data_IF_314221797338
#
_entry.id   IF_314221797338
#
_cell.length_a   1.000
_cell.length_b   1.000
_cell.length_c   1.000
_cell.angle_alpha   90.00
_cell.angle_beta   90.00
_cell.angle_gamma   90.00
#
_symmetry.space_group_name_H-M   'P 1'
#
loop_
_entity.id
_entity.type
_entity.pdbx_description
1 polymer ?
#
# COMPACT_ATOMS: atom_id res chain seq x y z
N UNK A 1 -3.54 7.55 -27.38
CA UNK A 1 -3.66 6.56 -26.30
C UNK A 1 -4.97 7.47 -25.11
N UNK A 2 -5.78 6.91 -25.57
CA UNK A 2 -7.45 7.13 -24.75
C UNK A 2 -7.27 7.40 -23.26
N UNK A 3 -7.32 8.13 -22.75
CA UNK A 3 -7.10 8.45 -21.14
C UNK A 3 -8.00 6.92 -20.33
N UNK A 4 -7.59 6.18 -19.87
CA UNK A 4 -7.88 5.45 -19.13
C UNK A 4 -8.12 6.27 -17.58
N UNK A 5 -9.27 5.84 -17.49
CA UNK A 5 -10.13 5.76 -16.02
C UNK A 5 -9.14 4.78 -14.74
N UNK A 6 -8.47 5.65 -14.18
CA UNK A 6 -7.96 5.19 -12.81
C UNK A 6 -8.96 4.85 -11.94
N UNK A 7 -9.16 3.90 -11.10
CA UNK A 7 -10.03 3.22 -9.76
C UNK A 7 -9.25 3.68 -9.04
N UNK A 8 -9.70 4.00 -7.62
CA UNK A 8 -9.45 3.55 -6.45
C UNK A 8 -8.81 2.07 -6.18
N UNK A 9 -9.87 1.33 -7.15
CA UNK A 9 -9.27 -0.39 -6.89
C UNK A 9 -7.81 -0.88 -7.78
N UNK A 10 -7.45 -0.10 -8.52
CA UNK A 10 -6.30 -0.14 -9.86
C UNK A 10 -5.32 0.84 -8.58
N UNK A 11 -5.64 1.35 -7.98
CA UNK A 11 -4.48 1.96 -7.36
C UNK A 11 -4.16 1.08 -5.86
N UNK A 12 -5.22 0.87 -5.23
CA UNK A 12 -5.05 -0.36 -4.22
C UNK A 12 -4.23 -1.41 -4.74
N UNK A 13 -4.51 -2.11 -6.01
CA UNK A 13 -3.64 -3.27 -6.46
C UNK A 13 -2.35 -2.94 -6.72
N UNK A 14 -2.38 -2.18 -7.55
CA UNK A 14 -0.57 -1.24 -7.85
C UNK A 14 0.18 -1.06 -6.48
N UNK A 15 -0.69 -0.30 -5.19
CA UNK A 15 0.17 -0.44 -4.11
C UNK A 15 0.72 -1.59 -3.35
N UNK A 16 -0.07 -2.56 -3.54
CA UNK A 16 0.19 -4.23 -2.53
C UNK A 16 1.04 -5.04 -3.69
N UNK A 17 0.75 -4.75 -4.99
CA UNK A 17 2.04 -5.64 -6.20
C UNK A 17 3.11 -4.78 -5.69
N UNK A 18 3.16 -3.55 -5.68
CA UNK A 18 4.43 -2.96 -5.11
C UNK A 18 5.53 -3.06 -4.01
N UNK A 19 4.08 -3.02 -2.89
CA UNK A 19 5.03 -3.40 -1.46
C UNK A 19 5.23 -4.84 -1.34
N UNK A 20 4.51 -6.01 -1.96
CA UNK A 20 5.02 -7.25 -2.43
C UNK A 20 6.18 -7.46 -3.03
N UNK A 21 6.56 -6.78 -3.90
CA UNK A 21 7.69 -6.34 -4.86
C UNK A 21 9.06 -6.47 -3.61
N UNK A 22 8.78 -5.35 -3.01
CA UNK A 22 9.71 -4.54 -2.41
C UNK A 22 10.32 -5.43 -1.13
N UNK A 23 9.45 -5.88 -0.42
CA UNK A 23 9.79 -6.90 0.89
C UNK A 23 10.36 -7.90 0.25
N UNK A 24 10.04 -8.82 -1.71
CA UNK A 24 10.70 -10.18 -1.54
C UNK A 24 12.39 -9.76 -1.73
N UNK A 25 12.01 -8.27 -2.27
CA UNK A 25 14.13 -7.22 -2.33
C UNK A 25 14.24 -7.46 -0.89
N UNK A 26 14.11 -7.75 -0.41
CA UNK A 26 14.37 -8.09 1.25
C UNK A 26 14.84 -8.80 2.01
N UNK A 27 14.43 -9.95 1.09
CA UNK A 27 14.18 -11.40 1.75
C UNK A 27 13.04 -11.61 2.41
N UNK A 28 12.26 -10.66 2.47
CA UNK A 28 11.27 -10.99 3.72
C UNK A 28 9.64 -11.18 2.88
N UNK A 29 8.53 -11.80 3.21
CA UNK A 29 6.97 -12.26 2.24
C UNK A 29 5.94 -11.33 3.20
N UNK A 30 5.23 -10.72 2.32
CA UNK A 30 3.99 -9.98 3.05
C UNK A 30 2.83 -11.05 2.48
N UNK A 31 2.35 -11.41 3.42
CA UNK A 31 1.62 -12.48 3.55
C UNK A 31 0.17 -11.88 3.00
N UNK A 32 -0.71 -12.73 2.47
CA UNK A 32 -2.20 -12.70 2.05
C UNK A 32 -3.15 -12.02 3.34
N UNK A 33 -3.89 -10.96 2.95
CA UNK A 33 -4.39 -10.07 3.65
C UNK A 33 -3.62 -9.41 4.69
N UNK A 34 -2.61 -9.39 4.56
CA UNK A 34 -1.80 -8.34 5.84
C UNK A 34 -2.22 -6.99 6.02
N UNK A 35 -2.85 -7.18 7.11
CA UNK A 35 -3.22 -5.48 7.40
C UNK A 35 -2.12 -4.95 7.93
N UNK A 36 -1.78 -3.53 7.94
CA UNK A 36 -0.90 -2.73 8.64
C UNK A 36 -1.60 -2.95 10.36
N UNK A 37 -0.29 -2.95 11.15
CA UNK A 37 -0.68 -3.18 12.86
C UNK A 37 -1.28 -1.73 12.98
N UNK A 38 -2.31 -1.61 14.28
CA UNK A 38 -3.05 -0.21 14.18
C UNK A 38 -2.02 0.89 14.90
N UNK A 39 -1.02 0.60 15.21
CA UNK A 39 0.29 1.56 16.21
C UNK A 39 0.86 2.65 14.40
N UNK A 40 0.47 1.68 13.49
CA UNK A 40 0.95 2.07 11.86
C UNK A 40 -0.38 3.09 11.23
N UNK A 41 -1.18 2.32 11.26
CA UNK A 41 -2.61 3.42 11.06
C UNK A 41 -2.76 4.31 11.79
N UNK A 42 -2.32 4.25 12.95
CA UNK A 42 -2.42 5.61 13.81
C UNK A 42 -1.25 6.56 13.49
N UNK A 43 -0.13 6.33 13.53
CA UNK A 43 1.10 7.11 13.10
C UNK A 43 0.77 7.64 11.52
N UNK A 44 0.15 6.93 10.23
CA UNK A 44 -0.29 7.41 9.10
C UNK A 44 -1.37 8.44 9.08
N UNK A 45 -2.52 8.37 10.26
CA UNK A 45 -3.63 9.40 10.34
C UNK A 45 -2.47 10.83 11.10
N UNK A 46 -2.13 10.73 12.01
CA UNK A 46 -1.90 11.82 12.37
C UNK A 46 -0.75 12.42 11.65
N UNK A 47 -0.37 11.86 10.91
CA UNK A 47 0.81 12.28 9.69
C UNK A 47 0.04 12.82 8.68
N UNK A 48 -1.05 12.13 8.10
CA UNK A 48 -2.32 13.37 7.12
C UNK A 48 -2.42 14.43 7.89
N UNK A 49 -2.67 14.57 8.73
CA UNK A 49 -3.56 15.99 9.62
C UNK A 49 -2.35 17.12 9.76
N UNK A 50 -1.08 16.20 9.26
CA UNK A 50 0.22 17.63 9.63
C UNK A 50 0.53 18.07 8.16
N UNK A 51 0.21 17.57 6.49
CA UNK A 51 0.01 17.95 5.73
C UNK A 51 -0.83 19.01 5.17
#
# INVERSE_FOLDING_TARGET
MEPRAITREDIKRAVSESTRASARLEGREVPEGFVRSARVEEFLKNRSKAA
#
